data_IF_270107003726
#
_entry.id   IF_270107003726
#
_cell.length_a   1.000
_cell.length_b   1.000
_cell.length_c   1.000
_cell.angle_alpha   90.00
_cell.angle_beta   90.00
_cell.angle_gamma   90.00
#
_symmetry.space_group_name_H-M   'P 1'
#
loop_
_entity.id
_entity.type
_entity.pdbx_description
1 polymer ?
#
# COMPACT_ATOMS: atom_id res chain seq x y z
N UNK A 1 -21.06 3.94 -17.62
CA UNK A 1 -20.80 4.98 -17.63
C UNK A 1 -19.96 4.95 -16.10
N UNK A 2 -18.49 4.16 -15.70
CA UNK A 2 -18.34 4.10 -14.42
C UNK A 2 -17.58 5.45 -13.89
N UNK A 3 -18.76 6.15 -12.72
CA UNK A 3 -17.73 7.73 -12.19
C UNK A 3 -16.67 7.22 -11.60
N UNK A 4 -15.70 7.84 -11.84
CA UNK A 4 -14.43 8.10 -10.95
C UNK A 4 -14.37 9.03 -9.96
N UNK A 5 -15.84 9.32 -9.62
CA UNK A 5 -15.59 9.50 -7.99
C UNK A 5 -15.68 8.48 -6.70
N UNK A 6 -15.84 7.38 -7.52
CA UNK A 6 -15.47 6.43 -6.55
C UNK A 6 -14.11 5.61 -6.68
N UNK A 7 -13.10 6.71 -7.07
CA UNK A 7 -12.32 5.83 -6.90
C UNK A 7 -10.64 6.88 -5.75
N UNK A 8 -10.19 6.68 -4.88
CA UNK A 8 -9.22 6.72 -4.70
C UNK A 8 -8.30 7.29 -5.05
N UNK A 9 -7.95 8.65 -4.74
CA UNK A 9 -6.81 9.59 -5.81
C UNK A 9 -5.07 8.99 -4.93
N UNK A 10 -5.52 8.60 -3.90
CA UNK A 10 -4.00 8.18 -2.83
C UNK A 10 -3.44 6.79 -3.93
N UNK A 11 -2.13 6.38 -2.92
CA UNK A 11 -1.38 5.54 -3.63
C UNK A 11 -1.82 4.34 -2.35
N UNK A 12 -1.98 3.09 -3.21
CA UNK A 12 -2.21 1.70 -2.61
C UNK A 12 -0.82 1.34 -2.18
N UNK A 13 0.09 1.23 -1.17
CA UNK A 13 0.63 0.47 -0.61
C UNK A 13 0.91 -0.96 -0.57
N UNK A 14 1.37 -2.01 -1.52
CA UNK A 14 1.23 -3.20 -0.74
C UNK A 14 2.86 -3.75 -0.12
N UNK A 15 2.41 -3.94 0.88
CA UNK A 15 3.41 -3.98 2.21
C UNK A 15 4.06 -5.31 1.73
N UNK A 16 5.06 -6.06 1.86
CA UNK A 16 5.49 -7.06 1.96
C UNK A 16 5.09 -8.29 3.10
N UNK A 17 4.62 -7.78 4.23
CA UNK A 17 4.30 -8.75 5.15
C UNK A 17 2.65 -8.82 4.93
N UNK A 18 2.23 -8.48 3.40
CA UNK A 18 0.76 -9.05 3.07
C UNK A 18 -0.56 -8.40 4.24
N UNK A 19 0.03 -6.78 4.18
CA UNK A 19 -0.60 -5.91 4.50
C UNK A 19 -0.91 -4.92 3.63
N UNK A 20 -1.83 -3.74 3.20
CA UNK A 20 -2.03 -2.86 2.53
C UNK A 20 -2.04 -1.35 3.03
N UNK A 21 -1.60 -0.54 2.76
CA UNK A 21 -1.97 0.90 3.37
C UNK A 21 -1.97 1.97 2.08
N UNK A 22 -2.61 2.94 1.87
CA UNK A 22 -3.37 3.90 0.99
C UNK A 22 -2.47 5.01 2.20
N UNK A 23 -1.71 6.35 0.92
CA UNK A 23 -1.26 7.44 1.55
C UNK A 23 -1.99 8.65 1.61
N UNK A 24 -3.27 8.10 1.65
CA UNK A 24 -4.48 9.04 1.74
C UNK A 24 -5.24 8.59 3.46
N UNK A 25 -4.91 9.32 4.16
CA UNK A 25 -5.15 9.07 5.71
C UNK A 25 -6.89 8.79 5.99
N UNK A 26 -7.30 9.72 5.07
CA UNK A 26 -9.05 9.50 5.31
C UNK A 26 -9.71 8.33 4.79
N UNK A 27 -8.91 7.49 3.90
CA UNK A 27 -9.27 6.37 2.55
C UNK A 27 -9.11 5.09 3.97
N UNK A 28 -10.30 4.85 4.02
CA UNK A 28 -10.50 3.06 4.95
C UNK A 28 -10.68 2.22 4.33
N UNK A 29 -11.09 1.81 2.76
CA UNK A 29 -11.11 1.38 1.77
C UNK A 29 -10.00 0.60 0.95
N UNK A 30 -9.05 -0.58 1.13
CA UNK A 30 -8.37 -0.41 0.68
C UNK A 30 -8.08 -1.67 -0.85
N UNK A 31 -8.80 -1.86 -1.39
CA UNK A 31 -9.49 -2.61 -2.26
C UNK A 31 -8.70 -2.01 -3.62
N UNK A 32 -7.72 -3.12 -4.46
CA UNK A 32 -6.90 -2.88 -5.48
C UNK A 32 -7.74 -1.80 -6.51
N UNK A 33 -9.51 -2.36 -6.65
CA UNK A 33 -10.11 -1.82 -7.59
C UNK A 33 -10.49 -0.16 -7.14
N UNK A 34 -10.48 0.32 -6.18
CA UNK A 34 -10.80 1.45 -5.48
C UNK A 34 -9.22 2.33 -5.49
N UNK A 35 -8.35 2.12 -6.15
CA UNK A 35 -7.02 2.61 -6.03
C UNK A 35 -6.73 3.07 -7.36
N UNK A 36 -5.90 4.65 -8.07
CA UNK A 36 -6.04 4.66 -9.38
C UNK A 36 -4.26 3.94 -9.66
N UNK A 37 -3.28 4.14 -8.37
CA UNK A 37 -2.07 3.72 -8.09
C UNK A 37 -1.85 2.90 -7.12
N UNK A 38 -1.28 1.90 -7.79
CA UNK A 38 -0.71 0.28 -6.63
C UNK A 38 0.35 0.29 -6.71
N UNK A 39 1.02 0.25 -5.86
CA UNK A 39 2.41 0.16 -5.54
C UNK A 39 3.02 -1.26 -4.83
N UNK A 40 4.18 -1.63 -5.04
CA UNK A 40 4.79 -3.02 -3.82
C UNK A 40 5.68 -2.00 -3.11
N UNK A 41 5.71 -2.19 -2.35
CA UNK A 41 6.77 -1.53 -0.99
C UNK A 41 7.94 -1.70 -1.41
N UNK A 42 8.39 -2.49 -2.12
CA UNK A 42 10.30 -3.17 -2.76
C UNK A 42 10.33 -2.14 -3.62
N UNK A 43 9.16 -1.37 -4.07
CA UNK A 43 9.47 -0.60 -5.72
C UNK A 43 9.51 1.06 -5.10
N UNK A 44 9.36 0.92 -3.45
CA UNK A 44 9.96 2.36 -3.18
C UNK A 44 11.34 2.89 -2.57
N UNK A 45 11.56 3.64 -3.25
CA UNK A 45 13.04 4.34 -3.39
C UNK A 45 13.28 4.86 -1.62
N UNK A 46 13.99 4.20 -1.40
CA UNK A 46 14.29 4.63 0.34
C UNK A 46 13.96 3.20 1.19
N UNK A 47 13.11 2.53 1.03
CA UNK A 47 12.77 0.91 1.16
C UNK A 47 11.68 1.66 2.12
N UNK A 48 11.01 0.56 2.66
CA UNK A 48 9.55 0.89 3.50
C UNK A 48 9.93 -0.28 4.63
N UNK A 49 9.71 0.45 6.03
CA UNK A 49 10.07 0.07 7.78
C UNK A 49 9.67 -1.81 7.68
N UNK A 50 8.34 -1.81 6.70
CA UNK A 50 8.10 -3.53 6.38
C UNK A 50 9.05 -4.54 6.62
N UNK A 51 9.77 -4.06 5.46
CA UNK A 51 11.04 -5.04 5.31
C UNK A 51 11.97 -5.01 6.25
N UNK A 52 11.92 -4.03 6.89
CA UNK A 52 12.97 -4.05 8.14
C UNK A 52 12.50 -5.27 9.70
N UNK A 53 11.05 -4.86 9.51
CA UNK A 53 10.17 -5.80 10.53
C UNK A 53 10.72 -7.30 9.72
N UNK A 54 10.16 -7.77 9.09
CA UNK A 54 10.59 -9.29 8.39
C UNK A 54 11.70 -9.80 8.79
N UNK A 55 12.78 -9.22 8.69
CA UNK A 55 14.15 -9.51 8.80
C UNK A 55 14.51 -9.27 10.35
N UNK A 56 13.63 -8.84 11.76
CA UNK A 56 13.97 -8.83 12.98
C UNK A 56 13.07 -10.55 13.11
N UNK A 57 12.59 -10.67 12.51
CA UNK A 57 11.21 -11.76 12.47
C UNK A 57 12.35 -12.84 12.20
N UNK A 58 12.79 -13.02 11.37
CA UNK A 58 13.58 -13.99 10.71
C UNK A 58 15.20 -14.25 11.66
N UNK A 59 15.59 -13.43 11.87
CA UNK A 59 16.62 -13.64 12.93
C UNK A 59 16.04 -14.07 14.51
N UNK A 60 14.85 -14.11 14.91
CA UNK A 60 14.56 -14.40 16.55
C UNK A 60 14.17 -16.20 16.10
#
# INVERSE_FOLDING_TARGET
MHDIADICEGTLVIHAVGDAECTDPDCVDLEYVRHVLVLECEEITGGCQCAEHIELRRAS
#
